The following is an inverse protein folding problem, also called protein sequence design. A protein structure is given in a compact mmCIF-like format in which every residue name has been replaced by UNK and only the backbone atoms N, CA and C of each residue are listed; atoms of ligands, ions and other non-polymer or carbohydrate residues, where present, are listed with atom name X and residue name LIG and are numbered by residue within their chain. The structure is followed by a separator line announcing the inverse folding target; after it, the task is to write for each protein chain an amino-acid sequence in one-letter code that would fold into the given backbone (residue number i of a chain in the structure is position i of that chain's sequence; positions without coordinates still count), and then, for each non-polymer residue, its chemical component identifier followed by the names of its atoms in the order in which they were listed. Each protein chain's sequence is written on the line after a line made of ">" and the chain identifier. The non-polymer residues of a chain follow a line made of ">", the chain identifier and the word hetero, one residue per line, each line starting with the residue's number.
data_IF_219772216703
#
_entry.id   IF_219772216703
#
_cell.length_a   1.000
_cell.length_b   1.000
_cell.length_c   1.000
_cell.angle_alpha   90.00
_cell.angle_beta   90.00
_cell.angle_gamma   90.00
#
_symmetry.space_group_name_H-M   'P 1'
#
loop_
_entity.id
_entity.type
_entity.pdbx_description
1 polymer ?
#
# COMPACT_ATOMS: atom_id res chain seq x y z
N UNK A 1 8.41 2.68 -12.91
CA UNK A 1 7.37 2.88 -13.67
C UNK A 1 5.61 1.59 -12.82
N UNK A 2 5.00 2.55 -12.43
CA UNK A 2 4.02 1.59 -11.68
C UNK A 2 3.34 0.55 -12.27
N UNK A 3 3.90 -0.74 -12.05
CA UNK A 3 3.38 -2.06 -12.49
C UNK A 3 1.83 -1.84 -11.88
N UNK A 4 0.72 -2.39 -12.51
CA UNK A 4 -0.91 -2.88 -11.97
C UNK A 4 -0.73 -3.75 -10.31
N UNK A 5 -1.69 -2.85 -9.42
CA UNK A 5 -1.30 -3.88 -8.45
C UNK A 5 -2.55 -4.78 -8.22
N UNK A 6 -1.59 -5.80 -8.05
CA UNK A 6 -2.00 -7.63 -8.14
C UNK A 6 -3.45 -7.04 -7.56
N UNK A 7 -4.53 -7.78 -7.75
CA UNK A 7 -5.70 -7.80 -6.88
C UNK A 7 -5.53 -8.49 -5.39
N UNK A 8 -4.83 -9.65 -4.98
CA UNK A 8 -4.34 -9.61 -3.81
C UNK A 8 -3.61 -8.69 -2.80
N UNK A 9 -3.13 -7.96 -3.49
CA UNK A 9 -2.46 -6.64 -2.70
C UNK A 9 -3.17 -5.34 -2.71
N UNK A 10 -4.78 -5.31 -3.82
CA UNK A 10 -5.02 -3.89 -4.04
C UNK A 10 -6.08 -3.96 -2.31
N UNK A 11 -6.82 -4.70 -2.40
CA UNK A 11 -7.84 -5.05 -0.64
C UNK A 11 -6.53 -4.58 0.51
N UNK A 12 -5.46 -4.90 0.72
CA UNK A 12 -4.26 -4.02 1.54
C UNK A 12 -3.93 -2.51 1.75
N UNK A 13 -4.04 -2.50 -0.26
CA UNK A 13 -3.54 -1.23 -0.16
C UNK A 13 -4.87 -0.33 0.04
N UNK A 14 -6.20 -0.37 -0.24
CA UNK A 14 -6.82 0.48 0.11
C UNK A 14 -7.43 0.11 1.52
N UNK A 15 -7.10 -0.65 2.44
CA UNK A 15 -7.18 -0.60 4.02
C UNK A 15 -6.36 0.47 4.37
N UNK A 16 -5.28 0.14 3.63
CA UNK A 16 -3.86 1.10 4.73
C UNK A 16 -4.11 2.82 3.93
N UNK A 17 -4.83 3.23 2.76
CA UNK A 17 -4.79 4.19 2.27
C UNK A 17 -5.91 4.46 3.24
N UNK A 18 -7.35 3.81 3.08
CA UNK A 18 -7.93 4.60 4.33
C UNK A 18 -7.70 4.59 5.56
N UNK A 19 -6.91 4.32 6.22
CA UNK A 19 -6.32 4.71 7.51
C UNK A 19 -5.46 5.20 7.60
N UNK A 20 -4.69 6.00 7.09
CA UNK A 20 -3.02 6.66 6.53
C UNK A 20 -3.54 7.66 5.69
N UNK A 21 -4.38 7.70 4.59
CA UNK A 21 -4.21 8.29 3.83
C UNK A 21 -2.54 8.64 2.61
N UNK A 22 -2.73 9.80 2.77
CA UNK A 22 -1.34 10.06 2.46
C UNK A 22 0.24 10.26 3.41
N UNK A 23 -0.15 10.24 4.65
CA UNK A 23 0.71 10.26 5.97
C UNK A 23 1.94 8.81 5.48
N UNK A 24 2.89 9.17 6.31
CA UNK A 24 3.67 8.24 6.31
C UNK A 24 3.24 7.62 7.75
N UNK A 25 3.77 5.90 7.56
CA UNK A 25 2.67 5.16 8.96
C UNK A 25 4.18 3.80 8.89
N UNK A 26 3.91 3.35 10.03
CA UNK A 26 4.74 2.42 10.59
C UNK A 26 4.40 1.03 10.20
N UNK A 27 5.36 0.37 10.02
CA UNK A 27 5.59 -0.94 10.11
C UNK A 27 4.19 -2.06 10.83
N UNK A 28 4.50 -1.52 12.01
CA UNK A 28 4.05 -1.98 13.36
C UNK A 28 2.59 -1.52 13.16
N UNK A 29 2.20 0.25 12.69
CA UNK A 29 0.80 0.72 12.57
C UNK A 29 0.51 -0.56 11.14
N UNK A 30 0.87 -0.76 10.66
CA UNK A 30 0.29 -1.25 9.38
C UNK A 30 -0.21 -2.79 9.62
N UNK A 31 0.75 -3.60 10.76
CA UNK A 31 0.33 -4.69 10.69
C UNK A 31 -0.99 -4.44 11.75
N UNK A 32 -1.19 -3.48 12.96
CA UNK A 32 -2.41 -3.45 13.62
C UNK A 32 -3.54 -3.41 12.73
N UNK A 33 -3.66 -2.58 11.65
CA UNK A 33 -4.72 -2.01 10.30
C UNK A 33 -4.65 -2.92 9.89
N UNK A 34 -3.96 -3.70 9.04
CA UNK A 34 -4.11 -4.95 8.03
C UNK A 34 -4.86 -6.17 9.29
N UNK A 35 -4.16 -6.27 10.25
CA UNK A 35 -4.29 -8.03 11.30
C UNK A 35 -3.14 -8.70 11.03
N UNK A 36 -2.00 -8.16 10.01
CA UNK A 36 -1.57 -9.39 9.57
C UNK A 36 -0.18 -9.45 10.18
N UNK A 37 0.54 -10.35 10.25
CA UNK A 37 1.59 -10.77 11.20
C UNK A 37 3.03 -10.43 10.12
N UNK A 38 2.25 -10.59 8.59
CA UNK A 38 3.17 -10.56 7.64
C UNK A 38 2.99 -9.37 6.88
N UNK A 39 2.51 -7.74 7.56
CA UNK A 39 2.53 -6.88 7.09
C UNK A 39 3.68 -6.42 6.70
N UNK A 40 5.20 -6.63 6.80
CA UNK A 40 6.18 -5.77 6.07
C UNK A 40 6.48 -6.57 5.09
N UNK A 41 6.11 -7.92 4.54
CA UNK A 41 5.85 -8.38 3.62
C UNK A 41 5.37 -8.10 2.22
N UNK A 42 3.60 -7.34 2.77
CA UNK A 42 3.42 -6.71 1.62
C UNK A 42 3.42 -5.33 1.17
N UNK A 43 4.12 -4.33 2.44
CA UNK A 43 4.77 -3.17 2.47
C UNK A 43 5.99 -3.35 1.34
N UNK A 44 6.88 -4.60 1.54
CA UNK A 44 8.09 -4.37 0.85
C UNK A 44 7.58 -4.83 -0.90
N UNK A 45 6.42 -5.68 -1.02
CA UNK A 45 5.71 -5.93 -2.15
C UNK A 45 5.18 -4.69 -2.86
N UNK A 46 4.54 -4.04 -2.01
CA UNK A 46 3.83 -2.70 -2.94
C UNK A 46 4.78 -1.49 -2.90
N UNK A 47 6.01 -1.48 -2.32
CA UNK A 47 7.15 -0.74 -2.51
C UNK A 47 7.68 -1.47 -3.66
N UNK A 48 8.32 -2.64 -4.18
CA UNK A 48 8.46 -3.07 -5.52
C UNK A 48 7.24 -2.81 -6.45
N UNK A 49 6.19 -3.14 -6.47
CA UNK A 49 5.27 -2.46 -7.62
C UNK A 49 5.11 -0.96 -8.14
N UNK A 50 5.73 -0.35 -6.74
CA UNK A 50 6.15 1.34 -7.26
C UNK A 50 4.73 1.60 -6.49
N UNK A 51 3.95 1.18 -5.49
CA UNK A 51 2.30 1.59 -4.84
C UNK A 51 2.65 2.06 -3.32
N UNK A 52 3.77 1.73 -3.11
CA UNK A 52 3.96 2.13 -1.28
C UNK A 52 5.19 2.72 -1.62
N UNK A 53 6.25 4.52 -0.87
CA UNK A 53 7.43 4.43 -1.03
C UNK A 53 8.15 4.41 0.17
N UNK A 54 9.27 4.41 0.37
CA UNK A 54 9.70 4.01 2.14
C UNK A 54 10.33 5.39 2.37
N UNK A 55 9.76 5.93 3.08
CA UNK A 55 10.08 6.95 3.91
C UNK A 55 11.83 7.30 4.84
N UNK A 56 11.49 6.31 5.51
CA UNK A 56 12.64 5.84 6.32
C UNK A 56 12.52 4.29 7.17
N UNK A 57 13.42 4.06 7.85
CA UNK A 57 13.60 2.65 8.24
C UNK A 57 12.21 2.26 9.13
N UNK A 58 11.93 1.28 8.19
CA UNK A 58 10.64 0.55 8.74
C UNK A 58 9.16 1.58 8.71
N UNK A 59 9.13 2.71 7.75
CA UNK A 59 8.13 3.81 7.65
C UNK A 59 7.81 3.94 6.08
N UNK A 60 6.75 3.59 5.62
CA UNK A 60 6.15 3.95 4.22
C UNK A 60 4.90 4.52 4.05
N UNK A 61 4.93 4.96 2.76
CA UNK A 61 4.01 6.13 2.72
C UNK A 61 3.18 5.37 1.40
N UNK A 62 1.73 5.44 1.03
CA UNK A 62 1.17 4.85 -0.08
C UNK A 62 0.88 6.12 -1.06
N UNK A 63 1.19 5.53 -2.58
CA UNK A 63 1.43 6.60 -3.38
C UNK A 63 0.53 6.19 -4.44
N UNK A 64 0.10 7.15 -5.34
CA UNK A 64 -1.04 6.72 -6.83
C UNK A 64 -2.15 6.42 -6.39
N UNK A 65 -2.87 7.18 -5.35
CA UNK A 65 -4.28 6.42 -4.72
C UNK A 65 -5.11 6.59 -6.33
N UNK A 66 -5.20 7.88 -6.99
CA UNK A 66 -6.05 7.88 -7.89
C UNK A 66 -5.91 7.02 -8.92
N UNK A 67 -4.55 6.59 -9.40
CA UNK A 67 -4.54 5.69 -10.73
C UNK A 67 -4.91 3.78 -9.65
N UNK A 68 -4.48 4.00 -8.38
CA UNK A 68 -5.27 2.58 -8.04
C UNK A 68 -6.62 2.50 -7.94
N UNK A 69 -7.23 3.59 -7.73
CA UNK A 69 -9.02 3.70 -7.80
C UNK A 69 -9.46 3.57 -9.44
N UNK A 70 -8.47 3.66 -10.71
CA UNK A 70 -8.76 3.91 -11.86
C UNK A 70 -8.73 2.28 -12.22
N UNK A 71 -7.81 1.87 -11.73
CA UNK A 71 -7.41 0.19 -11.85
C UNK A 71 -8.50 -0.43 -11.85
N UNK A 72 -8.76 -0.32 -9.94
CA UNK A 72 -10.50 -0.84 -9.41
C UNK A 72 -11.69 -0.76 -10.14
N UNK A 73 -11.59 0.76 -10.82
CA UNK A 73 -13.15 0.53 -11.66
C UNK A 73 -13.30 0.13 -13.11
N UNK A 74 -12.03 -1.12 -13.28
CA UNK A 74 -12.13 -1.17 -14.36
C UNK A 74 -11.58 -0.63 -15.87
N UNK A 75 -10.62 0.92 -15.55
CA UNK A 75 -10.62 1.65 -16.58
C UNK A 75 -8.29 1.27 -16.60
N UNK A 76 -8.27 -0.16 -16.88
CA UNK A 76 -7.26 -0.67 -17.49
C UNK A 76 -7.30 -1.62 -18.47
#
# INVERSE_FOLDING_TARGET
>A
MVKTIPNWLASKYFILFSSFGFLPFTTKEAKLVLGLDKAFLFLHRMYFYGWADKVERSTYRIVHPLIALMESSGFV
#
